data_IF_141289026925
#
_entry.id   IF_141289026925
#
_cell.length_a   1.000
_cell.length_b   1.000
_cell.length_c   1.000
_cell.angle_alpha   90.00
_cell.angle_beta   90.00
_cell.angle_gamma   90.00
#
_symmetry.space_group_name_H-M   'P 1'
#
loop_
_entity.id
_entity.type
_entity.pdbx_description
1 polymer ?
#
# COMPACT_ATOMS: atom_id res chain seq x y z
N UNK A 1 -23.52 -21.23 16.93
CA UNK A 1 -22.44 -19.63 16.37
C UNK A 1 -22.71 -19.21 15.46
N UNK A 2 -23.28 -17.62 15.09
CA UNK A 2 -23.50 -17.06 13.59
C UNK A 2 -22.48 -16.17 13.75
N UNK A 3 -21.15 -16.74 12.97
CA UNK A 3 -20.58 -15.71 12.31
C UNK A 3 -20.50 -15.50 11.20
N UNK A 4 -21.09 -14.21 10.99
CA UNK A 4 -21.48 -12.87 10.30
C UNK A 4 -20.59 -11.48 10.26
N UNK A 5 -19.12 -11.30 9.98
CA UNK A 5 -19.15 -9.76 10.50
C UNK A 5 -19.73 -8.85 9.97
N UNK A 6 -20.88 -8.21 11.05
CA UNK A 6 -21.94 -6.72 10.58
C UNK A 6 -20.63 -5.89 9.52
N UNK A 7 -20.82 -6.13 8.00
CA UNK A 7 -20.78 -5.19 7.65
C UNK A 7 -21.55 -3.63 7.90
N UNK A 8 -20.89 -3.17 8.63
CA UNK A 8 -21.59 -1.53 8.88
C UNK A 8 -21.95 -0.89 7.66
N UNK A 9 -23.13 -1.84 7.76
CA UNK A 9 -24.12 -0.88 6.07
C UNK A 9 -24.36 0.39 6.48
N UNK A 10 -24.05 1.94 6.86
CA UNK A 10 -24.87 2.75 6.48
C UNK A 10 -25.10 3.31 5.00
N UNK A 11 -26.18 3.48 4.81
CA UNK A 11 -26.49 4.44 3.41
C UNK A 11 -25.82 5.73 3.50
N UNK A 12 -25.21 5.98 2.05
CA UNK A 12 -24.53 7.03 1.62
C UNK A 12 -25.37 8.14 1.89
N UNK A 13 -26.68 8.06 1.52
CA UNK A 13 -27.14 9.28 1.47
C UNK A 13 -27.28 10.06 2.97
N UNK A 14 -27.56 9.09 3.58
CA UNK A 14 -28.02 9.28 5.36
C UNK A 14 -26.30 9.77 6.02
N UNK A 15 -24.88 9.47 5.13
CA UNK A 15 -23.85 10.12 5.33
C UNK A 15 -23.58 11.41 5.13
N UNK A 16 -24.45 11.67 4.15
CA UNK A 16 -24.08 13.01 3.15
C UNK A 16 -25.47 13.89 4.13
N UNK A 17 -26.47 13.35 4.77
CA UNK A 17 -27.26 14.41 5.25
C UNK A 17 -26.89 14.67 6.29
N UNK A 18 -26.30 13.66 6.95
CA UNK A 18 -25.65 14.07 8.27
C UNK A 18 -24.37 15.48 8.69
N UNK A 19 -23.67 15.01 7.44
CA UNK A 19 -22.36 15.37 7.31
C UNK A 19 -22.98 17.53 6.91
N UNK A 20 -24.27 17.28 6.62
CA UNK A 20 -24.03 18.91 6.36
C UNK A 20 -25.30 19.19 7.61
N UNK A 21 -25.86 18.60 8.13
CA UNK A 21 -27.00 18.81 9.29
C UNK A 21 -26.21 18.65 10.70
N UNK A 22 -25.21 17.72 10.81
CA UNK A 22 -24.20 17.62 12.47
C UNK A 22 -23.09 17.07 12.46
N UNK A 23 -22.08 18.18 11.92
CA UNK A 23 -21.01 17.40 11.06
C UNK A 23 -19.99 16.90 12.03
N UNK A 24 -19.95 17.68 13.36
CA UNK A 24 -19.56 17.05 14.64
C UNK A 24 -20.03 15.87 15.19
N UNK A 25 -21.27 15.04 14.25
CA UNK A 25 -22.02 14.08 14.81
C UNK A 25 -20.84 13.45 13.89
N UNK A 26 -21.07 13.77 12.57
CA UNK A 26 -20.51 13.12 11.55
C UNK A 26 -19.05 12.39 12.13
N UNK A 27 -17.81 13.10 12.38
CA UNK A 27 -16.53 13.06 12.48
C UNK A 27 -16.49 11.73 13.39
N UNK A 28 -17.68 11.78 14.43
CA UNK A 28 -17.85 10.90 15.62
C UNK A 28 -17.68 9.70 15.18
N UNK A 29 -18.92 9.32 14.30
CA UNK A 29 -19.29 8.22 13.37
C UNK A 29 -18.47 8.10 12.85
N UNK A 30 -17.94 8.65 11.90
CA UNK A 30 -16.33 8.30 11.00
C UNK A 30 -15.37 7.68 12.00
N UNK A 31 -15.36 8.42 13.25
CA UNK A 31 -14.24 7.26 13.88
C UNK A 31 -14.07 6.32 14.45
N UNK A 32 -15.47 5.89 14.92
CA UNK A 32 -15.90 4.19 15.41
C UNK A 32 -16.06 3.61 14.39
N UNK A 33 -16.29 4.11 12.81
CA UNK A 33 -16.57 3.50 11.70
C UNK A 33 -14.77 2.55 11.30
N UNK A 34 -13.60 3.37 11.77
CA UNK A 34 -13.02 3.22 11.17
C UNK A 34 -11.82 2.26 11.99
N UNK A 35 -12.22 2.83 13.66
CA UNK A 35 -11.44 2.09 14.59
C UNK A 35 -12.27 0.47 14.91
N UNK A 36 -13.41 0.92 14.45
CA UNK A 36 -14.24 -1.04 14.00
C UNK A 36 -13.15 -1.84 13.19
N UNK A 37 -13.40 -1.08 12.17
CA UNK A 37 -12.46 -1.61 10.71
C UNK A 37 -10.84 -2.35 11.14
N UNK A 38 -10.33 -1.01 11.70
CA UNK A 38 -8.75 -1.62 12.25
C UNK A 38 -8.87 -2.36 13.09
N UNK A 39 -10.08 -2.57 14.28
CA UNK A 39 -9.58 -3.27 15.72
C UNK A 39 -10.15 -4.96 14.41
N UNK A 40 -10.71 -5.06 13.49
CA UNK A 40 -10.83 -6.21 13.10
C UNK A 40 -9.90 -6.86 11.86
N UNK A 41 -8.47 -6.11 11.68
CA UNK A 41 -6.97 -6.26 10.76
C UNK A 41 -6.38 -7.19 11.87
N UNK A 42 -5.35 -8.13 11.21
CA UNK A 42 -4.78 -8.88 12.05
C UNK A 42 -3.99 -7.90 13.02
N UNK A 43 -3.45 -8.70 14.38
CA UNK A 43 -3.04 -7.69 15.48
C UNK A 43 -1.43 -6.96 15.17
N UNK A 44 -0.48 -7.74 14.39
CA UNK A 44 0.74 -7.52 13.61
C UNK A 44 0.54 -6.30 12.42
N UNK A 45 -0.71 -5.97 12.09
CA UNK A 45 -1.32 -4.64 11.26
C UNK A 45 -2.18 -3.62 11.90
N UNK A 46 -2.49 -4.11 12.97
CA UNK A 46 -3.51 -2.78 13.50
C UNK A 46 -2.68 -1.25 13.65
N UNK A 47 -1.14 -1.61 14.25
CA UNK A 47 -0.68 -0.42 14.66
C UNK A 47 0.10 0.42 13.80
N UNK A 48 -0.26 -0.40 12.09
CA UNK A 48 0.55 0.20 11.19
C UNK A 48 -0.53 1.24 10.69
N UNK A 49 -1.91 0.78 11.14
CA UNK A 49 -3.05 1.20 10.27
C UNK A 49 -3.53 1.92 11.26
N UNK A 50 -3.53 2.03 12.78
CA UNK A 50 -3.90 3.62 13.20
C UNK A 50 -3.11 4.66 13.43
N UNK A 51 -1.53 4.71 12.79
CA UNK A 51 -0.62 5.24 12.48
C UNK A 51 -1.03 6.09 11.01
N UNK A 52 -1.47 5.25 10.21
CA UNK A 52 -2.10 5.89 8.63
C UNK A 52 -3.31 6.57 9.08
N UNK A 53 -4.39 5.83 9.49
CA UNK A 53 -5.58 6.83 10.02
C UNK A 53 -4.74 8.22 10.58
N UNK A 54 -3.75 8.56 11.55
CA UNK A 54 -3.68 9.48 12.31
C UNK A 54 -3.01 10.40 10.86
N UNK A 55 -2.45 9.69 9.44
CA UNK A 55 -1.84 10.74 9.06
C UNK A 55 -2.59 11.13 8.17
N UNK A 56 -3.59 10.35 7.54
CA UNK A 56 -4.95 10.74 6.82
C UNK A 56 -6.07 11.74 7.81
N UNK A 57 -5.88 11.45 8.99
CA UNK A 57 -6.80 12.99 9.61
C UNK A 57 -5.60 14.29 9.74
N UNK A 58 -4.62 14.21 9.76
CA UNK A 58 -3.78 15.28 9.50
C UNK A 58 -3.93 16.02 8.38
N UNK A 59 -3.98 15.02 7.21
CA UNK A 59 -4.06 15.43 5.90
C UNK A 59 -5.33 16.46 5.96
N UNK A 60 -6.01 15.92 6.48
CA UNK A 60 -7.55 16.17 6.08
C UNK A 60 -7.79 17.71 7.09
N UNK A 61 -7.28 17.78 7.92
CA UNK A 61 -7.27 19.04 9.25
C UNK A 61 -6.13 19.88 8.12
N UNK A 62 -5.18 19.83 7.55
CA UNK A 62 -4.10 20.51 7.80
C UNK A 62 -4.73 21.25 5.93
N UNK A 63 -5.29 20.42 5.17
CA UNK A 63 -5.84 20.96 3.94
C UNK A 63 -6.44 22.22 4.16
N UNK A 64 -6.50 23.24 2.70
CA UNK A 64 -7.01 24.35 2.51
C UNK A 64 -8.41 23.98 2.31
N UNK A 65 -8.94 23.07 1.49
CA UNK A 65 -10.08 22.28 1.77
C UNK A 65 -10.25 21.30 1.35
N UNK A 66 -11.52 20.40 1.43
CA UNK A 66 -11.54 19.40 1.66
C UNK A 66 -11.32 18.55 0.25
N UNK A 67 -11.27 18.91 -1.36
CA UNK A 67 -10.89 18.72 -2.26
C UNK A 67 -9.20 18.52 -2.44
N UNK A 68 -8.53 19.69 -2.01
CA UNK A 68 -7.19 19.21 -1.75
C UNK A 68 -6.56 18.36 -0.81
N UNK A 69 -7.50 18.11 0.16
CA UNK A 69 -7.16 16.99 1.01
C UNK A 69 -7.53 15.44 0.09
N UNK A 70 -8.89 15.49 -0.56
CA UNK A 70 -8.46 14.23 -1.21
C UNK A 70 -7.74 13.89 -2.72
N UNK A 71 -7.13 14.72 -2.91
CA UNK A 71 -6.10 14.95 -3.94
C UNK A 71 -5.17 14.25 -2.85
N UNK A 72 -4.41 14.58 -2.09
CA UNK A 72 -3.27 14.65 -1.49
C UNK A 72 -3.46 13.43 -0.50
N UNK A 73 -4.69 12.27 -0.06
CA UNK A 73 -5.17 11.35 0.59
C UNK A 73 -4.80 10.48 -0.79
N UNK A 74 -5.23 10.63 -1.77
CA UNK A 74 -5.07 9.70 -4.09
C UNK A 74 -3.62 10.12 -3.81
N UNK A 75 -2.85 10.65 -3.82
CA UNK A 75 -1.51 10.74 -3.74
C UNK A 75 -0.84 9.55 -2.60
N UNK A 76 -0.96 9.55 -1.78
CA UNK A 76 -0.53 8.55 -0.63
C UNK A 76 -0.89 7.45 -1.07
N UNK A 77 -1.77 7.07 -1.46
CA UNK A 77 -2.48 5.93 -2.12
C UNK A 77 -1.61 5.26 -3.28
N UNK A 78 -1.44 6.30 -4.49
CA UNK A 78 -0.70 5.86 -5.60
C UNK A 78 0.36 5.87 -5.43
N UNK A 79 1.47 6.47 -4.65
CA UNK A 79 2.66 6.52 -3.44
C UNK A 79 2.29 5.03 -3.01
N UNK A 80 1.89 4.17 -2.82
CA UNK A 80 2.03 3.03 -1.90
C UNK A 80 1.68 1.96 -2.80
N UNK A 81 1.04 2.16 -3.91
CA UNK A 81 0.79 1.35 -4.99
C UNK A 81 2.29 1.42 -5.91
N UNK A 82 2.99 2.38 -6.05
CA UNK A 82 3.67 2.68 -6.73
C UNK A 82 5.21 1.66 -6.22
N UNK A 83 5.29 1.97 -4.57
CA UNK A 83 5.92 1.19 -3.75
C UNK A 83 5.88 0.00 -4.02
N UNK A 84 4.81 -0.91 -4.10
CA UNK A 84 4.11 -1.91 -4.34
C UNK A 84 4.80 -3.01 -5.60
N UNK A 85 4.28 -1.92 -6.68
CA UNK A 85 5.24 -2.32 -7.88
C UNK A 85 6.48 -2.33 -7.90
N UNK A 86 7.49 -1.63 -7.76
CA UNK A 86 8.75 -1.09 -7.14
C UNK A 86 9.07 -2.63 -6.40
N UNK A 87 8.53 -3.10 -5.66
CA UNK A 87 9.07 -4.36 -4.67
C UNK A 87 8.38 -5.86 -5.31
N UNK A 88 7.46 -5.16 -6.28
CA UNK A 88 6.97 -6.85 -7.30
C UNK A 88 8.60 -6.40 -7.99
N UNK A 89 8.71 -5.57 -8.71
CA UNK A 89 9.63 -5.54 -10.39
C UNK A 89 11.21 -6.26 -9.59
N UNK A 90 11.35 -5.86 -8.22
CA UNK A 90 12.86 -6.12 -7.44
C UNK A 90 12.43 -7.63 -7.26
N UNK A 91 11.87 -8.53 -7.06
CA UNK A 91 11.10 -9.48 -6.53
C UNK A 91 11.44 -10.04 -7.75
N UNK A 92 10.57 -10.02 -8.90
CA UNK A 92 10.73 -10.53 -10.66
C UNK A 92 12.45 -10.22 -10.81
N UNK A 93 13.35 -9.22 -11.18
CA UNK A 93 14.35 -9.30 -11.16
C UNK A 93 15.97 -10.51 -10.41
N UNK A 94 15.27 -10.62 -9.08
CA UNK A 94 16.13 -11.24 -8.18
C UNK A 94 15.45 -13.20 -8.38
N UNK A 95 14.28 -12.82 -9.01
CA UNK A 95 13.88 -14.66 -9.90
C UNK A 95 15.05 -14.79 -11.01
N UNK A 96 15.38 -13.59 -11.52
CA UNK A 96 16.24 -13.86 -12.87
C UNK A 96 17.43 -14.83 -12.94
N UNK A 97 17.55 -16.35 -12.61
CA UNK A 97 18.54 -16.59 -12.49
C UNK A 97 19.65 -15.86 -12.93
N UNK A 98 21.18 -15.86 -12.26
CA UNK A 98 22.21 -15.34 -12.27
C UNK A 98 22.21 -15.67 -13.60
N UNK A 99 22.79 -15.22 -14.77
CA UNK A 99 23.54 -15.27 -15.85
C UNK A 99 24.83 -15.50 -15.68
N UNK A 100 25.10 -16.59 -15.07
CA UNK A 100 26.69 -17.21 -15.21
C UNK A 100 27.46 -16.75 -17.03
N UNK A 101 27.57 -15.48 -16.53
CA UNK A 101 28.73 -15.75 -17.57
C UNK A 101 29.91 -16.64 -17.32
N UNK A 102 30.06 -17.39 -17.81
CA UNK A 102 31.18 -18.62 -17.56
C UNK A 102 32.18 -17.70 -18.10
N UNK A 103 33.30 -18.07 -17.29
CA UNK A 103 34.58 -17.54 -17.74
C UNK A 103 35.40 -18.17 -18.65
N UNK A 104 35.43 -17.76 -19.84
CA UNK A 104 35.72 -18.27 -20.89
C UNK A 104 37.14 -18.42 -20.54
N UNK A 105 37.54 -19.89 -20.46
CA UNK A 105 39.25 -20.31 -20.55
C UNK A 105 39.87 -20.43 -22.00
N UNK A 106 41.08 -19.44 -21.72
CA UNK A 106 41.73 -19.35 -23.35
C UNK A 106 42.26 -20.62 -23.85
N UNK A 107 41.70 -21.29 -24.97
CA UNK A 107 42.19 -22.61 -25.23
C UNK A 107 43.94 -22.64 -25.28
N UNK A 108 44.77 -23.38 -24.71
CA UNK A 108 46.03 -23.26 -24.89
C UNK A 108 46.38 -23.38 -26.34
N UNK A 109 47.49 -22.29 -26.83
CA UNK A 109 48.08 -22.84 -28.36
C UNK A 109 48.62 -23.78 -28.38
N UNK A 110 48.08 -25.01 -29.60
CA UNK A 110 48.71 -26.27 -29.58
C UNK A 110 50.28 -25.91 -30.23
N UNK A 111 51.62 -26.09 -29.34
CA UNK A 111 53.02 -26.41 -30.07
C UNK A 111 52.67 -26.51 -31.39
N UNK A 112 53.69 -25.73 -32.46
CA UNK A 112 53.94 -25.80 -33.57
C UNK A 112 54.21 -27.31 -34.31
N UNK A 113 53.34 -28.01 -35.03
CA UNK A 113 53.38 -29.00 -35.65
C UNK A 113 54.87 -28.99 -36.22
N UNK A 114 55.76 -30.05 -36.05
CA UNK A 114 56.76 -30.36 -36.72
C UNK A 114 56.46 -30.81 -37.91
N UNK A 115 57.17 -30.05 -38.99
CA UNK A 115 56.96 -30.83 -40.22
C UNK A 115 58.15 -31.85 -40.22
N UNK A 116 57.28 -33.06 -40.71
CA UNK A 116 58.04 -33.91 -41.51
C UNK A 116 58.74 -33.85 -42.72
#
# INVERSE_FOLDING_TARGET
MPGSGTTYHIDFDDWVRLARTDPARFEHLRDRVLDYSIARAPADRQERLRRLQWRVNQVRNTASNPLSACIAISNMMWSSFNHLGEAYDDLQHARRPFRRCARILPFPEQPPRSKV
#
